data_IF_570793644043
#
_entry.id   IF_570793644043
#
_cell.length_a   1.000
_cell.length_b   1.000
_cell.length_c   1.000
_cell.angle_alpha   90.00
_cell.angle_beta   90.00
_cell.angle_gamma   90.00
#
_symmetry.space_group_name_H-M   'P 1'
#
loop_
_entity.id
_entity.type
_entity.pdbx_description
1 polymer ?
#
# COMPACT_ATOMS: atom_id res chain seq x y z
N UNK A 1 -11.16 -8.40 -40.08
CA UNK A 1 -11.47 -9.94 -39.78
C UNK A 1 -9.44 -10.22 -38.74
N UNK A 2 -8.92 -8.88 -38.49
CA UNK A 2 -7.72 -8.48 -37.75
C UNK A 2 -7.89 -8.71 -36.06
N UNK A 3 -9.11 -8.60 -35.35
CA UNK A 3 -8.83 -8.32 -34.16
C UNK A 3 -9.31 -9.34 -33.45
N UNK A 4 -9.54 -10.69 -33.54
CA UNK A 4 -9.52 -11.90 -33.23
C UNK A 4 -8.50 -12.28 -32.87
N UNK A 5 -7.60 -12.32 -33.67
CA UNK A 5 -6.55 -12.87 -33.01
C UNK A 5 -5.37 -12.35 -32.43
N UNK A 6 -5.34 -11.38 -32.29
CA UNK A 6 -4.70 -10.18 -31.30
C UNK A 6 -5.28 -10.91 -29.77
N UNK A 7 -6.16 -10.68 -29.23
CA UNK A 7 -7.14 -11.45 -28.06
C UNK A 7 -6.75 -12.65 -27.87
N UNK A 8 -6.56 -13.55 -28.60
CA UNK A 8 -6.23 -15.15 -28.43
C UNK A 8 -4.71 -15.23 -27.60
N UNK A 9 -3.71 -14.47 -28.67
CA UNK A 9 -2.24 -14.89 -28.22
C UNK A 9 -2.19 -14.23 -26.82
N UNK A 10 -2.77 -13.12 -26.56
CA UNK A 10 -2.31 -12.15 -25.52
C UNK A 10 -2.87 -13.08 -24.39
N UNK A 11 -4.20 -13.97 -24.34
CA UNK A 11 -5.01 -14.52 -23.27
C UNK A 11 -3.43 -16.36 -23.48
N UNK A 12 -3.34 -16.30 -24.64
CA UNK A 12 -2.81 -18.11 -24.02
C UNK A 12 -0.93 -17.35 -23.66
N UNK A 13 -0.47 -16.76 -24.23
CA UNK A 13 0.99 -15.72 -23.20
C UNK A 13 0.30 -16.20 -21.61
N UNK A 14 -0.43 -15.03 -20.93
CA UNK A 14 -0.85 -14.99 -19.65
C UNK A 14 -1.06 -16.40 -19.30
N UNK A 15 -1.89 -17.42 -19.66
CA UNK A 15 -2.02 -18.76 -19.58
C UNK A 15 -0.70 -19.41 -19.04
N UNK A 16 0.47 -19.30 -19.69
CA UNK A 16 1.53 -20.23 -20.06
C UNK A 16 2.45 -19.37 -18.96
N UNK A 17 2.21 -18.42 -18.90
CA UNK A 17 2.89 -17.43 -17.73
C UNK A 17 2.44 -17.73 -16.65
N UNK A 18 1.27 -17.67 -16.19
CA UNK A 18 0.70 -18.23 -15.18
C UNK A 18 0.79 -19.66 -14.32
N UNK A 19 0.91 -20.64 -15.44
CA UNK A 19 1.95 -21.61 -15.57
C UNK A 19 3.01 -22.27 -15.44
N UNK A 20 3.97 -21.36 -15.50
CA UNK A 20 5.70 -21.25 -15.38
C UNK A 20 5.42 -20.73 -13.99
N UNK A 21 4.34 -19.71 -13.60
CA UNK A 21 4.97 -19.40 -12.13
C UNK A 21 4.28 -20.18 -10.74
N UNK A 22 3.30 -21.56 -11.67
CA UNK A 22 3.61 -22.53 -10.24
C UNK A 22 4.70 -23.32 -10.37
N UNK A 23 5.20 -23.13 -11.39
CA UNK A 23 6.77 -24.63 -11.47
C UNK A 23 7.14 -24.12 -10.06
N UNK A 24 8.16 -25.34 -9.60
CA UNK A 24 9.10 -25.32 -8.71
C UNK A 24 10.66 -24.64 -9.21
N UNK A 25 10.56 -24.26 -10.61
CA UNK A 25 11.65 -23.58 -11.30
C UNK A 25 11.30 -22.38 -10.93
N UNK A 26 10.33 -21.45 -11.13
CA UNK A 26 10.29 -19.89 -10.74
C UNK A 26 10.33 -19.83 -9.49
N UNK A 27 9.53 -20.62 -8.47
CA UNK A 27 9.47 -21.00 -7.18
C UNK A 27 10.95 -21.11 -6.54
N UNK A 28 11.83 -21.79 -6.72
CA UNK A 28 13.31 -21.69 -6.78
C UNK A 28 14.15 -20.57 -7.08
N UNK A 29 13.79 -19.97 -8.40
CA UNK A 29 14.77 -18.43 -8.88
C UNK A 29 14.01 -17.40 -7.91
N UNK A 30 12.88 -17.26 -7.07
CA UNK A 30 12.78 -16.50 -5.87
C UNK A 30 13.35 -16.54 -4.85
N UNK A 31 14.06 -17.93 -4.66
CA UNK A 31 14.68 -18.07 -3.57
C UNK A 31 15.75 -17.29 -3.11
N UNK A 32 15.85 -17.04 -1.39
CA UNK A 32 16.96 -15.88 -0.83
C UNK A 32 17.31 -16.51 0.04
N UNK A 33 18.38 -16.32 0.75
CA UNK A 33 18.65 -16.42 2.21
C UNK A 33 19.13 -15.21 2.67
N UNK A 34 18.43 -14.37 3.33
CA UNK A 34 18.39 -12.90 3.62
C UNK A 34 19.28 -13.40 4.70
N UNK A 35 19.39 -11.84 6.11
CA UNK A 35 19.90 -12.66 7.33
C UNK A 35 18.45 -12.68 7.87
N UNK A 36 18.34 -13.32 9.05
CA UNK A 36 17.34 -13.99 10.14
C UNK A 36 16.48 -12.43 10.41
N UNK A 37 16.73 -11.32 10.67
CA UNK A 37 16.26 -10.07 11.00
C UNK A 37 16.28 -9.16 10.06
N UNK A 38 15.79 -8.16 9.67
CA UNK A 38 15.68 -7.36 9.07
C UNK A 38 17.45 -6.01 9.53
N UNK A 39 18.03 -5.42 8.45
CA UNK A 39 18.30 -4.78 8.61
C UNK A 39 18.50 -3.06 9.25
N UNK A 40 17.27 -2.64 8.72
CA UNK A 40 16.63 -1.40 8.79
C UNK A 40 15.23 -1.69 9.46
N UNK A 41 14.83 -0.40 10.53
CA UNK A 41 13.33 -0.32 10.97
C UNK A 41 12.99 0.65 10.28
N UNK A 42 12.09 0.45 9.22
CA UNK A 42 11.09 1.66 8.75
C UNK A 42 9.72 1.29 9.71
N UNK A 43 10.12 3.25 10.08
CA UNK A 43 8.78 3.32 10.84
C UNK A 43 7.53 3.20 10.52
N UNK A 44 6.28 2.99 11.27
CA UNK A 44 5.41 2.84 10.63
C UNK A 44 4.61 4.15 11.71
N UNK A 45 3.78 4.76 10.85
CA UNK A 45 3.35 6.06 11.91
C UNK A 45 1.62 5.64 11.34
N UNK A 46 1.15 4.83 10.36
CA UNK A 46 -0.45 4.78 11.08
C UNK A 46 -1.35 4.09 11.86
N UNK A 47 -2.05 4.39 12.46
CA UNK A 47 -2.94 3.89 13.82
C UNK A 47 -3.86 2.65 12.95
N UNK A 48 -3.79 1.93 13.64
CA UNK A 48 -4.91 0.44 13.46
C UNK A 48 -6.24 1.00 14.13
N UNK A 49 -6.86 0.01 14.18
CA UNK A 49 -8.37 -0.03 15.04
C UNK A 49 -8.54 -1.14 15.61
N UNK A 50 -8.39 -0.14 17.09
CA UNK A 50 -8.24 -1.09 18.49
C UNK A 50 -9.98 -2.40 18.55
N UNK A 51 -11.08 -1.54 17.97
CA UNK A 51 -11.87 -2.06 18.05
C UNK A 51 -11.71 -3.60 16.54
N UNK A 52 -11.65 -3.20 15.57
CA UNK A 52 -11.15 -4.20 14.48
C UNK A 52 -9.97 -5.39 15.03
N UNK A 53 -9.20 -4.76 15.34
CA UNK A 53 -7.71 -5.81 16.68
C UNK A 53 -9.06 -6.88 17.75
N UNK A 54 -9.62 -5.85 18.17
CA UNK A 54 -10.66 -6.97 19.16
C UNK A 54 -11.23 -8.35 18.50
N UNK A 55 -11.78 -7.48 17.27
CA UNK A 55 -12.41 -8.49 16.32
C UNK A 55 -11.87 -9.80 15.61
N UNK A 56 -10.54 -9.19 15.44
CA UNK A 56 -9.67 -9.99 15.13
C UNK A 56 -9.14 -11.39 15.84
N UNK A 57 -9.03 -11.06 17.39
CA UNK A 57 -8.53 -11.86 18.74
C UNK A 57 -10.12 -13.06 18.69
N UNK A 58 -11.16 -12.52 18.75
CA UNK A 58 -12.26 -12.71 18.75
C UNK A 58 -12.56 -14.13 18.13
N UNK A 59 -12.10 -13.68 16.54
CA UNK A 59 -12.84 -14.86 15.57
C UNK A 59 -12.24 -15.83 15.66
N UNK A 60 -12.53 -16.84 14.67
CA UNK A 60 -12.50 -18.14 14.76
C UNK A 60 -11.98 -18.06 13.33
N UNK A 61 -12.72 -17.20 12.16
CA UNK A 61 -12.46 -17.94 10.81
C UNK A 61 -13.14 -16.45 9.97
N UNK A 62 -14.41 -15.94 10.20
CA UNK A 62 -15.19 -15.63 9.50
C UNK A 62 -14.42 -13.86 8.66
N UNK A 63 -13.61 -13.28 9.48
CA UNK A 63 -13.37 -11.85 8.77
C UNK A 63 -11.82 -12.29 7.71
N UNK A 64 -11.59 -13.69 7.66
CA UNK A 64 -10.93 -13.64 6.09
C UNK A 64 -11.60 -14.10 4.59
N UNK A 65 -12.94 -13.82 5.02
CA UNK A 65 -13.80 -14.28 3.55
C UNK A 65 -13.28 -13.03 2.69
N UNK A 66 -13.01 -12.19 3.56
CA UNK A 66 -12.52 -10.57 1.90
C UNK A 66 -11.03 -11.49 2.19
N UNK A 67 -10.91 -12.07 1.43
CA UNK A 67 -9.24 -12.90 0.66
C UNK A 67 -8.47 -11.67 0.59
N UNK A 68 -8.86 -10.75 -0.64
CA UNK A 68 -8.00 -9.48 -0.53
C UNK A 68 -7.51 -8.51 0.64
N UNK A 69 -8.11 -8.37 1.39
CA UNK A 69 -7.71 -7.24 2.55
C UNK A 69 -7.13 -7.83 3.63
N UNK A 70 -6.89 -9.48 3.83
CA UNK A 70 -6.61 -10.34 4.88
C UNK A 70 -5.07 -10.64 3.65
N UNK A 71 -4.93 -11.13 2.57
CA UNK A 71 -3.82 -10.90 1.86
C UNK A 71 -2.71 -9.71 1.73
N UNK A 72 -3.57 -8.40 1.91
CA UNK A 72 -2.95 -7.20 2.02
C UNK A 72 -2.04 -6.70 3.46
N UNK A 73 -2.58 -7.46 4.53
CA UNK A 73 -2.08 -7.61 5.87
C UNK A 73 -2.18 -6.11 6.90
N UNK A 74 -3.08 -5.45 6.10
CA UNK A 74 -3.07 -4.39 6.83
C UNK A 74 -4.09 -4.44 8.18
N UNK A 75 -4.60 -5.61 8.42
CA UNK A 75 -4.88 -6.17 10.20
C UNK A 75 -3.77 -5.99 11.05
N UNK A 76 -2.81 -5.97 10.79
CA UNK A 76 -1.33 -6.21 11.93
C UNK A 76 -1.24 -4.74 12.26
N UNK A 77 -1.78 -4.04 11.44
CA UNK A 77 -2.00 -2.45 12.72
C UNK A 77 -3.20 -2.33 13.83
N UNK A 78 -4.44 -3.20 13.47
CA UNK A 78 -4.92 -3.08 14.17
C UNK A 78 -5.10 -4.07 15.46
N UNK A 79 -4.21 -5.32 15.02
CA UNK A 79 -3.84 -5.71 16.29
C UNK A 79 -2.97 -5.50 17.10
N UNK A 80 -1.78 -4.47 16.71
CA UNK A 80 -0.98 -3.58 17.27
C UNK A 80 -1.84 -2.31 18.20
N UNK A 81 -3.04 -2.17 17.53
CA UNK A 81 -3.15 -0.76 18.31
C UNK A 81 -4.43 -1.12 19.33
N UNK A 82 -4.70 -2.84 19.20
CA UNK A 82 -5.56 -3.61 20.46
C UNK A 82 -4.42 -4.02 21.66
N UNK A 83 -3.43 -4.14 21.12
CA UNK A 83 -2.28 -4.45 22.55
C UNK A 83 -1.94 -5.62 22.71
N UNK A 84 -1.12 -5.57 23.52
CA UNK A 84 -0.59 -6.76 24.59
C UNK A 84 0.11 -7.77 24.11
N UNK A 85 0.65 -9.02 24.91
CA UNK A 85 1.37 -9.92 24.15
C UNK A 85 0.41 -10.63 23.71
N UNK A 86 -1.00 -10.78 23.91
CA UNK A 86 -1.75 -12.00 23.29
C UNK A 86 -2.18 -11.33 21.79
N UNK A 87 -2.20 -10.17 21.59
CA UNK A 87 -2.56 -9.67 19.94
C UNK A 87 -1.27 -10.28 19.39
N UNK A 88 -0.02 -9.69 20.13
CA UNK A 88 1.30 -9.98 19.02
C UNK A 88 1.08 -11.44 18.53
N UNK A 89 1.07 -12.91 19.56
CA UNK A 89 1.08 -13.63 19.28
C UNK A 89 -0.12 -14.46 18.26
N UNK A 90 -0.95 -13.78 18.20
CA UNK A 90 -2.06 -13.53 17.14
C UNK A 90 -1.32 -13.23 16.12
N UNK A 91 -0.90 -12.11 16.20
CA UNK A 91 0.07 -11.53 14.58
C UNK A 91 0.67 -12.50 14.49
N UNK A 92 1.49 -13.13 14.62
CA UNK A 92 2.65 -14.42 14.32
C UNK A 92 1.86 -15.30 14.01
N UNK A 93 1.11 -16.04 14.50
CA UNK A 93 0.58 -17.35 14.15
C UNK A 93 -0.46 -17.06 13.00
N UNK A 94 -1.29 -15.92 12.67
CA UNK A 94 -1.53 -15.61 11.47
C UNK A 94 -0.77 -15.06 10.24
N UNK A 95 0.10 -14.44 10.23
CA UNK A 95 1.37 -14.09 9.09
C UNK A 95 1.96 -15.62 9.42
N UNK A 96 2.68 -16.82 9.79
CA UNK A 96 2.91 -17.70 9.74
C UNK A 96 2.18 -18.59 9.67
N UNK A 97 0.82 -18.74 9.17
CA UNK A 97 -0.13 -20.06 8.80
C UNK A 97 -0.21 -19.19 7.60
N UNK A 98 -0.63 -18.05 7.08
CA UNK A 98 -0.20 -17.52 6.12
C UNK A 98 1.22 -17.96 5.32
N UNK A 99 1.69 -17.63 5.63
CA UNK A 99 3.37 -17.95 5.14
C UNK A 99 3.34 -19.53 4.59
N UNK A 100 2.48 -20.08 5.21
CA UNK A 100 3.11 -21.69 5.22
C UNK A 100 2.22 -21.93 4.10
N UNK A 101 0.99 -21.45 3.96
CA UNK A 101 -0.21 -21.66 2.98
C UNK A 101 0.10 -21.15 1.61
N UNK A 102 0.71 -19.75 1.92
CA UNK A 102 0.92 -19.14 0.67
C UNK A 102 2.87 -18.96 -0.08
N UNK A 103 3.29 -19.42 0.33
CA UNK A 103 4.90 -19.70 -0.25
C UNK A 103 5.12 -20.08 -0.98
N UNK A 104 4.42 -20.81 -2.43
CA UNK A 104 4.60 -20.53 -3.48
C UNK A 104 3.40 -19.78 -4.55
N UNK A 105 4.01 -19.01 -5.28
CA UNK A 105 3.04 -17.83 -6.13
C UNK A 105 1.71 -18.70 -6.41
N UNK A 106 0.64 -17.63 -5.92
CA UNK A 106 -0.41 -17.92 -6.39
C UNK A 106 -0.98 -16.90 -7.28
N UNK A 107 -2.20 -17.13 -8.18
CA UNK A 107 -2.83 -16.03 -8.90
C UNK A 107 -2.90 -14.69 -8.27
N UNK A 108 -4.05 -14.99 -6.90
CA UNK A 108 -4.90 -14.20 -6.31
C UNK A 108 -3.91 -13.47 -5.26
N UNK A 109 -3.49 -14.30 -4.03
CA UNK A 109 -2.41 -13.49 -3.18
C UNK A 109 -0.87 -12.86 -4.13
N UNK A 110 -0.73 -13.25 -4.77
CA UNK A 110 0.61 -13.03 -5.35
C UNK A 110 0.51 -11.67 -6.61
N UNK A 111 -1.17 -10.94 -6.42
CA UNK A 111 -1.03 -9.68 -7.40
C UNK A 111 0.00 -8.86 -6.56
N UNK A 112 0.92 -8.13 -7.48
CA UNK A 112 1.47 -7.18 -7.00
C UNK A 112 1.23 -6.35 -6.50
N UNK A 113 0.10 -5.53 -6.56
CA UNK A 113 -0.48 -4.56 -5.83
C UNK A 113 -0.51 -4.82 -4.21
N UNK A 114 -1.73 -6.38 -4.20
CA UNK A 114 -1.98 -7.19 -2.82
C UNK A 114 -0.12 -7.10 -2.43
N UNK A 115 0.90 -7.75 -2.85
CA UNK A 115 1.77 -8.07 -2.34
C UNK A 115 2.69 -6.97 -2.03
N UNK A 116 2.77 -6.14 -2.55
CA UNK A 116 3.32 -4.85 -2.47
C UNK A 116 3.00 -3.89 -0.88
N UNK A 117 1.67 -3.80 -0.64
CA UNK A 117 0.86 -3.72 0.44
C UNK A 117 1.23 -4.52 1.25
N UNK A 118 1.17 -5.82 1.36
CA UNK A 118 1.95 -7.13 2.40
C UNK A 118 3.07 -7.01 2.93
N UNK A 119 4.13 -6.71 1.82
CA UNK A 119 5.47 -6.33 1.97
C UNK A 119 5.78 -5.06 2.73
N UNK A 120 4.62 -3.98 2.46
CA UNK A 120 5.04 -2.88 3.10
C UNK A 120 4.20 -3.05 4.31
N UNK A 121 3.52 -3.62 4.66
CA UNK A 121 2.56 -3.75 6.44
C UNK A 121 3.38 -4.83 7.28
N UNK A 122 4.21 -5.46 6.41
CA UNK A 122 4.87 -6.57 7.46
C UNK A 122 6.16 -5.99 7.80
N UNK A 123 7.25 -4.87 7.03
CA UNK A 123 8.29 -4.33 7.38
C UNK A 123 7.74 -3.14 8.17
N UNK A 124 6.62 -2.33 7.78
CA UNK A 124 5.82 -1.71 9.51
C UNK A 124 5.94 -2.10 10.48
N UNK A 125 5.31 -2.43 10.98
CA UNK A 125 4.94 -3.32 12.16
C UNK A 125 6.19 -4.48 12.66
N UNK A 126 6.91 -4.96 12.04
CA UNK A 126 7.64 -5.95 12.18
C UNK A 126 8.62 -5.51 13.79
N UNK A 127 8.93 -4.08 13.98
CA UNK A 127 9.23 -4.03 15.07
C UNK A 127 8.46 -4.09 16.36
N UNK A 128 7.13 -4.12 16.24
CA UNK A 128 6.17 -4.63 17.33
C UNK A 128 5.68 -6.58 16.92
N UNK A 129 5.96 -6.50 16.74
CA UNK A 129 5.85 -8.59 16.12
C UNK A 129 7.10 -9.25 16.33
N UNK A 130 7.69 -8.96 15.82
CA UNK A 130 9.32 -9.89 15.04
C UNK A 130 10.07 -9.80 16.34
N UNK A 131 10.20 -8.79 17.04
CA UNK A 131 12.06 -8.83 17.97
C UNK A 131 11.76 -9.93 18.79
N UNK A 132 10.95 -10.21 19.52
CA UNK A 132 10.39 -11.19 20.66
C UNK A 132 10.14 -12.15 20.11
N UNK A 133 9.95 -12.58 18.82
CA UNK A 133 9.27 -14.00 18.21
C UNK A 133 10.60 -14.58 18.11
N UNK A 134 10.42 -16.17 18.47
CA UNK A 134 11.25 -17.22 17.94
C UNK A 134 12.54 -17.28 16.76
N UNK A 135 13.63 -17.53 16.99
CA UNK A 135 14.22 -17.52 15.83
C UNK A 135 13.71 -17.72 14.50
N UNK A 136 13.34 -19.42 14.28
CA UNK A 136 12.77 -19.67 13.49
C UNK A 136 11.96 -19.01 12.94
N UNK A 137 11.11 -17.96 13.22
CA UNK A 137 9.88 -17.54 12.84
C UNK A 137 10.14 -16.05 12.38
N UNK A 138 11.27 -15.86 12.38
CA UNK A 138 12.30 -14.29 11.96
C UNK A 138 12.56 -14.48 10.97
N UNK A 139 13.36 -16.14 10.76
CA UNK A 139 14.06 -15.96 9.66
C UNK A 139 13.21 -16.56 8.51
N UNK A 140 11.91 -17.39 8.76
CA UNK A 140 10.68 -17.72 7.99
C UNK A 140 10.06 -16.34 7.43
N UNK A 141 10.09 -15.31 8.19
CA UNK A 141 9.43 -14.14 8.09
C UNK A 141 10.47 -13.58 7.17
N UNK A 142 11.49 -13.29 7.40
CA UNK A 142 12.17 -12.38 6.89
C UNK A 142 12.69 -13.09 5.18
N UNK A 143 12.57 -14.47 4.77
CA UNK A 143 12.96 -15.35 3.47
C UNK A 143 11.91 -15.17 2.85
N UNK A 144 10.18 -14.90 3.31
CA UNK A 144 8.92 -14.99 3.08
C UNK A 144 9.14 -13.18 2.36
N UNK A 145 9.27 -12.25 3.25
CA UNK A 145 9.90 -10.38 2.78
C UNK A 145 10.60 -10.36 1.61
N UNK A 146 11.87 -11.48 1.68
CA UNK A 146 12.38 -11.13 0.33
C UNK A 146 12.48 -11.66 -0.82
N UNK A 147 11.62 -12.93 -0.68
CA UNK A 147 10.98 -13.64 -1.83
C UNK A 147 9.95 -13.01 -2.74
N UNK A 148 9.55 -12.54 -1.93
CA UNK A 148 7.91 -10.90 -2.43
C UNK A 148 8.41 -9.88 -3.09
N UNK A 149 9.53 -9.64 -1.87
CA UNK A 149 10.42 -8.18 -2.65
C UNK A 149 11.34 -8.66 -4.58
N UNK A 150 11.68 -9.73 -4.69
CA UNK A 150 12.04 -9.92 -5.79
C UNK A 150 11.41 -10.48 -6.50
N UNK A 151 10.01 -11.32 -6.50
CA UNK A 151 8.98 -11.38 -7.28
C UNK A 151 8.20 -9.66 -7.45
N UNK A 152 7.90 -8.92 -6.50
CA UNK A 152 7.73 -7.27 -7.27
C UNK A 152 8.64 -6.68 -8.07
N UNK A 153 10.37 -6.63 -7.79
CA UNK A 153 11.02 -6.01 -8.89
C UNK A 153 10.59 -6.79 -10.20
N UNK A 154 9.95 -7.97 -10.59
CA UNK A 154 10.06 -8.54 -11.86
C UNK A 154 8.43 -7.88 -12.42
N UNK A 155 8.06 -7.75 -11.52
CA UNK A 155 6.33 -7.68 -12.32
C UNK A 155 5.65 -6.35 -11.81
N UNK A 156 6.29 -5.40 -11.00
CA UNK A 156 5.48 -4.41 -10.76
C UNK A 156 5.73 -3.57 -12.23
N UNK A 157 6.79 -3.73 -12.97
CA UNK A 157 6.47 -2.69 -14.49
C UNK A 157 5.57 -3.12 -15.82
N UNK A 158 5.08 -4.28 -15.09
CA UNK A 158 4.37 -4.81 -16.46
C UNK A 158 2.76 -4.67 -16.08
N UNK A 159 2.65 -4.18 -14.82
CA UNK A 159 0.97 -3.67 -14.55
C UNK A 159 0.79 -2.43 -15.32
N UNK A 160 -0.64 -3.18 -16.06
CA UNK A 160 -1.35 -1.89 -16.94
C UNK A 160 -2.09 -0.79 -16.01
N UNK A 161 -2.34 -1.12 -14.88
CA UNK A 161 -2.92 -0.09 -13.70
C UNK A 161 -2.00 0.70 -13.23
N UNK A 162 -1.52 1.70 -13.86
CA UNK A 162 -0.71 3.07 -12.75
C UNK A 162 -0.39 2.69 -11.44
N UNK A 163 -2.16 2.61 -10.66
CA UNK A 163 -2.24 2.84 -9.40
C UNK A 163 -1.89 1.78 -8.39
N UNK A 164 -1.76 0.64 -9.39
CA UNK A 164 -1.72 -0.71 -8.79
C UNK A 164 0.06 -0.55 -9.10
N UNK A 165 0.35 0.08 -10.03
CA UNK A 165 2.10 -0.35 -10.10
C UNK A 165 2.55 0.59 -9.39
N UNK A 166 2.04 1.87 -8.54
CA UNK A 166 2.85 2.78 -7.33
C UNK A 166 2.54 2.13 -5.98
N UNK A 167 1.54 1.06 -5.95
CA UNK A 167 1.17 0.65 -4.47
C UNK A 167 2.21 -0.53 -4.43
N UNK A 168 2.62 -1.74 -5.83
CA UNK A 168 3.47 -2.78 -5.70
C UNK A 168 4.90 -1.77 -5.87
N UNK A 169 5.30 -0.82 -6.30
CA UNK A 169 6.59 -0.21 -6.08
C UNK A 169 6.65 0.66 -4.73
N UNK A 170 5.85 0.83 -3.73
CA UNK A 170 6.00 1.43 -2.46
C UNK A 170 6.59 -0.09 -1.83
N UNK A 171 5.83 -1.35 -2.22
CA UNK A 171 6.24 -2.31 -1.37
C UNK A 171 7.57 -2.54 -1.71
N UNK A 172 8.10 -2.76 -2.55
CA UNK A 172 9.47 -2.95 -3.34
C UNK A 172 10.29 -2.11 -2.66
N UNK A 173 9.96 -0.43 -2.51
CA UNK A 173 10.80 0.27 -2.13
C UNK A 173 10.95 -0.06 -0.25
N UNK A 174 9.96 0.03 0.46
CA UNK A 174 9.88 -0.26 1.78
C UNK A 174 10.16 -1.56 2.00
N UNK A 175 10.36 -2.72 1.21
CA UNK A 175 11.07 -4.14 1.28
C UNK A 175 12.74 -4.29 1.57
N UNK A 176 12.99 -3.27 -0.08
CA UNK A 176 14.19 -3.10 -0.31
C UNK A 176 15.48 -1.92 1.24
N UNK A 177 14.48 -1.23 1.60
CA UNK A 177 15.24 -0.25 2.93
C UNK A 177 15.42 -0.80 3.89
N UNK A 178 14.20 -2.39 4.54
CA UNK A 178 13.99 -3.03 5.32
C UNK A 178 15.68 -4.17 5.44
N UNK A 179 16.17 -4.26 3.96
CA UNK A 179 17.38 -4.85 3.97
C UNK A 179 18.51 -4.42 3.80
N UNK A 180 18.41 -2.73 3.64
CA UNK A 180 19.46 -1.89 3.43
C UNK A 180 20.26 -2.35 2.66
N UNK A 181 19.44 -2.08 1.43
CA UNK A 181 19.80 -1.49 0.25
C UNK A 181 20.31 -0.27 0.39
N UNK A 182 20.85 -0.40 -1.31
CA UNK A 182 21.89 1.02 -0.94
C UNK A 182 21.00 2.45 -1.26
N UNK A 183 21.63 3.41 -0.76
CA UNK A 183 20.87 4.90 -1.32
C UNK A 183 20.53 4.72 -3.01
N UNK A 184 21.82 4.80 -3.91
CA UNK A 184 21.67 4.91 -4.98
C UNK A 184 20.74 3.85 -5.26
N UNK A 185 20.57 2.45 -5.30
CA UNK A 185 19.30 1.82 -5.22
C UNK A 185 17.91 2.42 -5.60
N UNK A 186 17.98 2.83 -4.12
CA UNK A 186 16.63 3.44 -3.33
C UNK A 186 16.10 4.53 -3.72
N UNK A 187 16.96 5.44 -4.51
CA UNK A 187 17.32 6.77 -5.44
C UNK A 187 16.08 6.35 -6.68
N UNK A 188 17.00 5.52 -7.47
CA UNK A 188 16.61 5.08 -8.57
C UNK A 188 15.08 4.31 -8.66
N UNK A 189 14.70 4.39 -7.77
CA UNK A 189 13.20 3.41 -7.54
C UNK A 189 12.32 4.99 -7.44
N UNK A 190 13.13 5.72 -6.35
CA UNK A 190 12.25 6.97 -6.80
C UNK A 190 11.93 7.73 -7.82
N UNK A 191 13.19 7.57 -8.31
CA UNK A 191 13.23 8.16 -10.11
C UNK A 191 11.93 7.82 -10.72
N UNK A 192 11.54 6.61 -10.36
CA UNK A 192 10.56 5.74 -11.37
C UNK A 192 8.93 6.19 -10.65
N UNK A 193 9.03 6.45 -9.52
CA UNK A 193 7.89 6.71 -8.72
C UNK A 193 7.09 8.28 -9.21
N UNK A 194 7.96 9.57 -9.59
CA UNK A 194 7.32 10.51 -9.76
C UNK A 194 6.54 10.77 -11.06
N UNK A 195 7.40 10.19 -12.10
CA UNK A 195 6.40 10.04 -13.46
C UNK A 195 5.15 9.22 -13.48
N UNK A 196 5.31 7.63 -12.57
CA UNK A 196 4.13 7.16 -12.09
C UNK A 196 3.16 8.33 -11.32
N UNK A 197 3.30 8.92 -10.57
CA UNK A 197 2.58 9.79 -10.04
C UNK A 197 1.86 10.51 -11.15
N UNK A 198 2.42 11.13 -11.79
CA UNK A 198 1.81 12.46 -12.80
C UNK A 198 0.63 11.18 -13.72
N UNK A 199 0.96 10.25 -14.21
CA UNK A 199 0.35 9.34 -14.84
C UNK A 199 -0.84 9.27 -14.45
N UNK A 200 -1.18 9.30 -13.41
CA UNK A 200 -2.71 8.84 -12.67
C UNK A 200 -3.41 10.37 -12.04
N UNK A 201 -2.39 11.58 -11.59
CA UNK A 201 -2.86 12.26 -11.08
C UNK A 201 -3.19 13.66 -12.34
N UNK A 202 -4.29 14.71 -11.59
CA UNK A 202 -4.20 15.80 -13.15
C UNK A 202 -3.25 17.10 -12.69
N UNK A 203 -3.48 17.74 -12.92
CA UNK A 203 -2.82 19.56 -12.88
C UNK A 203 -3.32 20.00 -11.87
N UNK A 204 -4.75 19.38 -11.12
CA UNK A 204 -4.44 20.06 -9.89
C UNK A 204 -4.28 19.38 -8.73
N UNK A 205 -4.05 17.86 -8.99
CA UNK A 205 -3.65 17.53 -8.09
C UNK A 205 -4.83 16.41 -7.78
N UNK A 206 -5.68 16.23 -8.43
CA UNK A 206 -7.13 15.19 -8.38
C UNK A 206 -6.19 13.77 -8.90
N UNK A 207 -6.77 12.31 -8.29
CA UNK A 207 -6.21 11.11 -8.94
C UNK A 207 -7.40 11.17 -10.30
N UNK A 208 -7.02 10.84 -11.41
CA UNK A 208 -8.12 11.16 -12.76
C UNK A 208 -8.84 10.07 -12.69
N UNK A 209 -9.19 9.18 -11.42
CA UNK A 209 -10.60 8.43 -11.46
C UNK A 209 -11.55 9.16 -11.01
N UNK A 210 -11.14 10.12 -10.49
CA UNK A 210 -11.88 11.05 -9.45
C UNK A 210 -12.82 10.56 -8.94
N UNK A 211 -12.10 9.42 -7.93
CA UNK A 211 -12.74 8.45 -6.37
C UNK A 211 -12.13 8.80 -5.61
N UNK A 212 -12.70 9.96 -4.48
CA UNK A 212 -11.91 9.78 -3.20
C UNK A 212 -11.37 9.00 -2.56
N UNK A 213 -11.81 7.43 -2.56
CA UNK A 213 -10.82 6.60 -1.78
C UNK A 213 -9.86 6.21 -2.64
N UNK A 214 -9.50 5.88 -3.39
CA UNK A 214 -8.33 5.90 -4.78
C UNK A 214 -7.40 7.06 -4.40
N UNK A 215 -8.05 8.24 -4.48
CA UNK A 215 -6.88 9.40 -4.19
C UNK A 215 -6.33 9.48 -2.80
N UNK A 216 -7.18 9.17 -1.78
CA UNK A 216 -6.89 9.00 -0.21
C UNK A 216 -5.40 8.11 -0.26
N UNK A 217 -6.25 6.69 -0.56
CA UNK A 217 -5.54 5.62 -0.71
C UNK A 217 -3.80 5.98 -1.14
N UNK A 218 -3.83 6.76 -2.71
CA UNK A 218 -2.72 6.88 -3.34
C UNK A 218 -1.77 8.08 -2.30
N UNK A 219 -2.52 9.41 -1.39
CA UNK A 219 -2.19 9.65 -0.63
C UNK A 219 -1.20 9.08 0.01
N UNK A 220 -1.65 8.65 0.92
CA UNK A 220 -1.39 7.43 1.80
C UNK A 220 0.13 6.40 1.55
N UNK A 221 0.04 5.97 0.24
CA UNK A 221 0.87 5.45 -0.07
C UNK A 221 2.12 6.26 -0.58
N UNK A 222 2.30 7.47 -0.66
CA UNK A 222 3.15 8.39 -1.30
C UNK A 222 3.62 8.78 0.13
N UNK A 223 3.02 9.03 1.14
CA UNK A 223 3.07 9.10 2.54
C UNK A 223 4.05 8.04 3.13
N UNK A 224 3.79 7.17 3.26
CA UNK A 224 4.63 5.92 3.17
C UNK A 224 5.76 5.82 3.03
N UNK A 225 5.77 6.08 1.88
CA UNK A 225 7.32 5.85 0.61
C UNK A 225 8.23 7.15 1.42
N UNK A 226 7.69 8.48 1.36
CA UNK A 226 8.50 9.74 2.02
C UNK A 226 9.01 9.62 3.33
N UNK A 227 8.62 8.65 4.38
CA UNK A 227 9.04 8.48 5.46
C UNK A 227 9.99 7.27 5.48
N UNK A 228 9.54 6.26 4.70
CA UNK A 228 10.57 5.09 4.27
C UNK A 228 11.96 6.02 3.84
N UNK A 229 11.45 6.93 3.10
CA UNK A 229 13.37 7.49 2.39
C UNK A 229 13.81 8.20 3.48
N UNK A 230 12.52 8.64 4.20
CA UNK A 230 13.77 9.78 5.35
C UNK A 230 14.17 9.07 6.24
N UNK A 231 13.46 7.72 6.70
CA UNK A 231 13.94 6.75 7.91
C UNK A 231 15.78 6.38 7.14
N UNK A 232 16.02 6.28 5.81
CA UNK A 232 17.26 5.74 5.31
C UNK A 232 18.44 7.01 4.62
N UNK A 233 17.97 7.96 4.74
CA UNK A 233 18.54 9.57 4.58
C UNK A 233 18.02 9.74 3.17
N UNK A 234 17.77 9.52 2.83
CA UNK A 234 17.17 9.88 1.49
C UNK A 234 16.50 11.21 1.35
N UNK A 235 16.94 12.07 1.06
CA UNK A 235 16.38 13.44 0.67
C UNK A 235 14.66 13.24 -0.66
N UNK A 236 13.56 13.20 0.01
CA UNK A 236 12.52 13.27 -1.22
C UNK A 236 12.06 14.41 -1.60
N UNK A 237 12.45 15.23 -0.48
CA UNK A 237 11.53 16.16 0.16
C UNK A 237 10.86 17.18 -1.03
N UNK A 238 11.62 18.14 -2.11
CA UNK A 238 11.01 19.30 -3.07
C UNK A 238 10.07 18.42 -3.65
N UNK A 239 10.02 17.43 -4.54
CA UNK A 239 8.69 16.95 -5.59
C UNK A 239 7.92 16.22 -5.04
N UNK A 240 7.99 15.53 -4.27
CA UNK A 240 7.38 14.68 -3.52
C UNK A 240 6.23 14.88 -2.90
N UNK A 241 6.78 16.16 -1.52
CA UNK A 241 5.98 16.69 -1.21
C UNK A 241 5.06 17.64 -1.68
N UNK A 242 5.61 18.54 -2.91
CA UNK A 242 4.89 18.86 -3.73
C UNK A 242 3.55 18.64 -3.94
N UNK A 243 3.55 17.14 -5.08
CA UNK A 243 2.24 16.40 -5.13
C UNK A 243 1.54 15.79 -3.66
N UNK A 244 2.32 15.51 -2.92
CA UNK A 244 1.27 15.14 -1.61
C UNK A 244 0.51 16.68 -1.31
N UNK A 245 1.13 17.89 -1.00
CA UNK A 245 0.71 19.20 -0.84
C UNK A 245 -0.81 19.16 -1.92
N UNK A 246 -0.21 19.18 -2.98
CA UNK A 246 -1.26 19.21 -4.14
C UNK A 246 -2.71 18.26 -3.74
N UNK A 247 -2.26 16.38 -4.04
CA UNK A 247 -3.50 16.00 -3.72
C UNK A 247 -4.06 16.60 -2.17
N UNK A 248 -3.55 16.39 -0.98
CA UNK A 248 -4.60 17.06 0.23
C UNK A 248 -5.02 18.00 0.09
N UNK A 249 -5.03 18.89 -0.82
CA UNK A 249 -5.47 20.18 -1.01
C UNK A 249 -7.27 20.00 -1.85
N UNK A 250 -7.24 18.69 -2.38
CA UNK A 250 -8.10 18.35 -2.95
C UNK A 250 -8.88 17.31 -1.99
N UNK A 251 -8.48 16.53 -1.06
CA UNK A 251 -9.09 15.82 0.19
C UNK A 251 -9.56 17.30 1.01
N UNK A 252 -8.88 18.30 0.86
CA UNK A 252 -9.58 19.33 1.97
C UNK A 252 -10.94 19.69 1.39
N UNK A 253 -10.63 20.11 0.15
CA UNK A 253 -12.04 20.19 -0.71
C UNK A 253 -13.33 19.21 -0.53
N UNK A 254 -13.11 17.93 -1.30
CA UNK A 254 -14.10 17.00 -0.93
C UNK A 254 -14.37 16.99 0.49
N UNK A 255 -13.76 17.50 1.69
CA UNK A 255 -14.20 17.32 3.32
C UNK A 255 -15.74 18.18 3.69
N UNK A 256 -16.37 17.80 4.05
CA UNK A 256 -17.90 18.03 4.83
C UNK A 256 -17.27 18.37 6.41
N UNK A 257 -18.66 19.47 6.99
CA UNK A 257 -18.08 19.64 8.80
C UNK A 257 -17.53 18.76 9.17
N UNK A 258 -18.85 17.31 9.12
CA UNK A 258 -18.71 15.74 9.86
C UNK A 258 -17.58 15.23 9.24
N UNK A 259 -16.62 15.51 9.25
CA UNK A 259 -15.33 15.17 8.55
C UNK A 259 -14.97 13.80 7.33
N UNK A 260 -16.59 13.55 6.87
CA UNK A 260 -16.25 12.60 5.96
C UNK A 260 -16.39 13.63 4.52
N UNK A 261 -15.75 12.67 3.59
CA UNK A 261 -15.46 13.20 2.24
C UNK A 261 -16.97 12.93 1.12
N UNK A 262 -16.90 13.63 0.38
CA UNK A 262 -18.68 14.30 -0.43
C UNK A 262 -17.90 12.57 -1.41
N UNK A 263 -18.71 11.82 -1.57
CA UNK A 263 -18.48 10.34 -2.47
C UNK A 263 -19.27 10.31 -3.90
N UNK A 264 -18.06 10.71 -4.60
CA UNK A 264 -17.98 10.75 -5.91
C UNK A 264 -17.27 9.67 -6.73
N UNK A 265 -18.09 9.39 -8.43
CA UNK A 265 -18.00 7.43 -8.94
C UNK A 265 -17.57 7.01 -8.46
N UNK A 266 -18.32 7.00 -7.42
CA UNK A 266 -18.53 5.21 -6.57
C UNK A 266 -17.72 4.79 -5.25
N UNK A 267 -16.90 6.10 -5.31
CA UNK A 267 -15.92 6.00 -4.37
C UNK A 267 -16.79 5.98 -2.97
N UNK A 268 -15.94 4.43 -2.27
CA UNK A 268 -16.45 3.77 -1.14
C UNK A 268 -16.53 4.40 0.19
N UNK A 269 -17.23 3.94 1.32
CA UNK A 269 -17.03 5.01 2.72
C UNK A 269 -15.82 4.75 2.98
N UNK A 270 -15.00 5.33 4.02
CA UNK A 270 -13.91 5.95 4.32
C UNK A 270 -14.30 6.11 5.84
N UNK A 271 -13.12 5.68 6.72
CA UNK A 271 -13.00 5.95 8.07
C UNK A 271 -12.64 7.78 7.72
N UNK A 272 -13.40 8.40 9.25
CA UNK A 272 -13.58 9.68 9.40
C UNK A 272 -11.64 9.64 9.69
N UNK A 273 -11.33 8.86 10.44
CA UNK A 273 -9.96 8.80 11.19
C UNK A 273 -8.77 8.84 10.20
N UNK A 274 -9.16 7.62 9.25
CA UNK A 274 -8.38 7.86 8.46
C UNK A 274 -7.98 8.72 7.50
N UNK A 275 -9.11 9.89 7.55
CA UNK A 275 -8.95 11.06 6.48
C UNK A 275 -8.29 11.80 7.54
N UNK A 276 -8.88 12.37 9.06
CA UNK A 276 -8.05 12.69 9.71
C UNK A 276 -6.68 12.43 9.51
N UNK A 277 -6.23 11.31 10.04
CA UNK A 277 -4.69 10.84 10.29
C UNK A 277 -3.96 11.23 8.94
N UNK A 278 -4.57 11.08 7.90
CA UNK A 278 -3.93 11.12 6.81
C UNK A 278 -2.89 13.51 6.40
N UNK A 279 -5.17 13.30 6.87
CA UNK A 279 -4.28 15.37 6.55
C UNK A 279 -3.63 15.62 7.90
N UNK A 280 -4.01 15.40 8.58
CA UNK A 280 -2.55 15.64 10.02
C UNK A 280 -0.99 15.44 9.73
N UNK A 281 -0.43 14.13 9.27
CA UNK A 281 0.57 13.81 8.97
C UNK A 281 1.30 14.45 7.74
N UNK A 282 0.34 15.43 6.50
CA UNK A 282 0.90 16.13 5.96
C UNK A 282 1.70 17.44 6.44
N UNK A 283 1.26 17.67 7.67
CA UNK A 283 1.32 18.88 8.41
C UNK A 283 0.92 20.47 7.74
N UNK A 284 0.75 20.33 6.62
CA UNK A 284 0.59 21.75 5.99
C UNK A 284 -1.40 22.14 6.57
N UNK A 285 -1.63 23.20 6.67
CA UNK A 285 -2.59 23.92 6.77
C UNK A 285 -2.99 24.57 5.51
N UNK A 286 -3.24 23.54 4.51
CA UNK A 286 -3.38 24.05 2.88
C UNK A 286 -5.03 24.58 2.79
N UNK A 287 -5.47 25.74 2.05
CA UNK A 287 -5.99 26.04 1.61
C UNK A 287 -7.26 25.59 1.82
N UNK A 288 -8.39 25.82 1.73
CA UNK A 288 -9.33 24.77 0.77
C UNK A 288 -9.84 25.19 -0.63
N UNK A 289 -9.51 24.38 -1.36
CA UNK A 289 -9.56 24.96 -3.14
C UNK A 289 -11.32 25.18 -3.03
N UNK A 290 -11.66 26.58 -3.78
CA UNK A 290 -12.88 26.42 -4.24
C UNK A 290 -13.96 25.69 -5.83
N UNK A 291 -12.19 25.36 -6.55
CA UNK A 291 -12.16 25.42 -7.81
C UNK A 291 -11.43 24.25 -7.98
N UNK A 292 -11.60 22.76 -8.83
CA UNK A 292 -10.34 22.02 -8.72
C UNK A 292 -10.81 21.64 -10.57
N UNK A 293 -10.46 22.26 -11.40
CA UNK A 293 -10.57 22.80 -12.97
C UNK A 293 -10.26 21.73 -13.73
N UNK A 294 -9.11 20.87 -13.36
CA UNK A 294 -8.69 19.79 -14.24
C UNK A 294 -9.58 18.44 -13.80
N UNK A 295 -9.73 18.59 -11.88
CA UNK A 295 -10.71 17.65 -11.81
C UNK A 295 -12.36 17.73 -12.20
N UNK A 296 -12.47 18.83 -12.46
CA UNK A 296 -14.05 18.87 -12.66
C UNK A 296 -15.00 19.36 -11.08
N UNK A 297 -14.17 19.72 -9.81
CA UNK A 297 -14.86 19.56 -8.79
C UNK A 297 -15.28 21.14 -8.39
N UNK A 298 -16.19 21.37 -7.90
CA UNK A 298 -16.27 22.63 -7.45
C UNK A 298 -17.19 22.95 -5.87
N UNK A 299 -16.45 23.69 -5.31
CA UNK A 299 -17.32 23.58 -3.80
C UNK A 299 -17.53 25.18 -3.52
N UNK A 300 -18.88 25.03 -2.95
CA UNK A 300 -19.82 26.43 -2.45
C UNK A 300 -19.47 26.36 -0.91
N UNK A 301 -19.28 26.93 0.12
CA UNK A 301 -19.71 27.44 1.73
C UNK A 301 -20.41 28.54 1.51
N UNK A 302 -21.58 28.60 2.29
CA UNK A 302 -21.84 29.80 2.69
C UNK A 302 -22.81 29.84 4.48
N UNK A 303 -22.28 29.83 5.45
CA UNK A 303 -22.78 30.23 6.34
C UNK A 303 -22.26 28.71 7.28
N UNK A 304 -23.91 27.38 7.56
CA UNK A 304 -23.00 26.12 7.69
C UNK A 304 -23.33 25.50 6.59
N UNK A 305 -23.54 25.99 5.45
CA UNK A 305 -24.04 24.76 4.40
C UNK A 305 -22.46 24.56 3.11
N UNK A 306 -22.50 23.49 2.72
CA UNK A 306 -21.78 23.38 1.94
C UNK A 306 -21.83 22.63 1.54
N UNK A 307 -21.63 22.97 -0.36
CA UNK A 307 -22.60 22.58 -1.46
C UNK A 307 -20.83 21.81 -2.50
N UNK A 308 -20.22 20.63 -2.47
CA UNK A 308 -19.41 20.17 -3.31
C UNK A 308 -20.17 19.26 -4.60
N UNK A 309 -19.52 19.62 -5.60
CA UNK A 309 -20.32 19.44 -7.29
C UNK A 309 -19.47 18.55 -8.03
N UNK A 310 -19.73 17.45 -9.00
CA UNK A 310 -18.82 17.21 -10.10
C UNK A 310 -19.55 16.84 -11.23
#
# INVERSE_FOLDING_TARGET
>A
MTLKHRTGNVWRIRKFEQLFRKTSLFNWSLASNPASTLSHVVPDYWRGSANLGSRIMTSSTNWRNDSRGFDQFEWVRDLRAFGGSQARSRARQLIESWIDSNNNWRAGSWQPDIMGQRVANLVFCYDWYAPSAPEDFQAKLTRAIARQARCLALDWPRLYDKTAQLTALKGLFVGQSAFGEKPDGLAALLDLLLPLVDQVTLADGGHKSRMPDIHLKLMRDLVEIRNAASSTGIDTATQLDKKIAQMASICRMWRHADGQFARFNGAGKMAIEAIEETLARIGQRGKILQQAPNSGFIRFSSGRSTVIMD
#
